data_IF_307125856960
#
_entry.id   IF_307125856960
#
_cell.length_a   1.000
_cell.length_b   1.000
_cell.length_c   1.000
_cell.angle_alpha   90.00
_cell.angle_beta   90.00
_cell.angle_gamma   90.00
#
_symmetry.space_group_name_H-M   'P 1'
#
loop_
_entity.id
_entity.type
_entity.pdbx_description
1 polymer ?
#
# COMPACT_ATOMS: atom_id res chain seq x y z
N UNK A 1 -10.62 1.60 21.45
CA UNK A 1 -10.12 2.29 20.50
C UNK A 1 -10.49 2.04 19.18
N UNK A 2 -11.30 2.19 18.44
CA UNK A 2 -11.24 1.37 17.17
C UNK A 2 -10.51 1.54 16.42
N UNK A 3 -9.38 0.98 16.18
CA UNK A 3 -8.19 1.43 15.38
C UNK A 3 -8.71 0.80 13.70
N UNK A 4 -9.33 1.81 12.91
CA UNK A 4 -9.74 1.47 11.80
C UNK A 4 -8.85 1.74 10.75
N UNK A 5 -8.24 0.84 10.33
CA UNK A 5 -7.65 0.64 8.83
C UNK A 5 -8.45 0.96 7.85
N UNK A 6 -9.07 2.44 8.05
CA UNK A 6 -9.70 2.79 6.59
C UNK A 6 -8.78 2.93 5.70
N UNK A 7 -9.27 1.54 4.83
CA UNK A 7 -8.20 1.30 3.25
C UNK A 7 -9.01 1.59 2.72
N UNK A 8 -9.54 2.25 2.05
CA UNK A 8 -10.82 2.22 0.79
C UNK A 8 -10.02 2.33 -0.47
N UNK A 9 -10.39 0.89 -1.48
CA UNK A 9 -9.56 0.91 -2.80
C UNK A 9 -10.77 1.25 -3.77
N UNK A 10 -9.92 1.82 -4.61
CA UNK A 10 -11.18 2.34 -6.03
C UNK A 10 -10.33 1.36 -6.78
N UNK A 11 -11.80 0.60 -7.18
CA UNK A 11 -12.01 0.45 -9.26
C UNK A 11 -13.16 1.07 -9.84
N UNK A 12 -12.79 0.92 -11.20
CA UNK A 12 -13.07 1.86 -11.76
C UNK A 12 -13.73 1.25 -12.98
N UNK A 13 -14.78 1.34 -13.69
CA UNK A 13 -15.28 1.34 -14.93
C UNK A 13 -15.72 2.54 -15.93
N UNK A 14 -16.05 2.52 -17.00
CA UNK A 14 -16.55 3.29 -17.75
C UNK A 14 -18.08 4.26 -17.66
N UNK A 15 -18.59 3.44 -16.78
CA UNK A 15 -20.02 3.48 -15.94
C UNK A 15 -20.44 3.64 -14.44
N UNK A 16 -18.84 3.09 -13.93
CA UNK A 16 -19.36 2.96 -12.64
C UNK A 16 -18.08 3.42 -11.69
N UNK A 17 -17.81 3.95 -10.59
CA UNK A 17 -16.80 3.97 -9.63
C UNK A 17 -16.95 3.41 -8.75
N UNK A 18 -16.74 2.28 -8.02
CA UNK A 18 -16.70 1.26 -7.06
C UNK A 18 -15.57 1.39 -5.66
N UNK A 19 -15.57 2.25 -4.70
CA UNK A 19 -14.75 1.77 -3.59
C UNK A 19 -15.24 0.37 -2.97
N UNK A 20 -14.02 0.52 -1.92
CA UNK A 20 -14.13 -1.15 -1.64
C UNK A 20 -13.30 -0.56 0.03
N UNK A 21 -14.03 -1.29 1.15
CA UNK A 21 -13.15 -0.87 2.52
C UNK A 21 -13.35 -1.85 3.26
N UNK A 22 -11.84 -2.76 3.51
CA UNK A 22 -12.45 -4.01 4.30
C UNK A 22 -12.01 -3.69 6.05
N UNK A 23 -13.19 -3.62 6.89
CA UNK A 23 -12.94 -3.39 8.11
C UNK A 23 -12.85 -4.04 8.87
N UNK A 24 -12.36 -4.87 10.07
CA UNK A 24 -12.51 -5.39 11.28
C UNK A 24 -13.64 -4.53 12.20
N UNK A 25 -14.63 -5.39 12.77
CA UNK A 25 -15.62 -4.61 13.12
C UNK A 25 -16.39 -5.51 14.32
N UNK A 26 -16.10 -5.03 15.30
CA UNK A 26 -16.26 -5.88 16.34
C UNK A 26 -18.02 -5.91 16.84
N UNK A 27 -18.14 -7.08 16.95
CA UNK A 27 -19.82 -7.83 17.05
C UNK A 27 -19.66 -8.25 18.55
N UNK A 28 -20.93 -8.24 19.24
CA UNK A 28 -21.03 -8.42 20.76
C UNK A 28 -21.60 -10.51 20.94
N UNK A 29 -22.01 -10.23 19.98
CA UNK A 29 -22.04 -11.98 19.55
C UNK A 29 -21.11 -12.91 18.82
N UNK A 30 -20.31 -12.29 18.27
CA UNK A 30 -19.76 -13.35 17.37
C UNK A 30 -18.02 -12.58 17.09
N UNK A 31 -17.78 -11.37 18.00
CA UNK A 31 -16.57 -11.35 18.25
C UNK A 31 -16.15 -10.65 16.96
N UNK A 32 -14.54 -9.58 17.02
CA UNK A 32 -14.17 -9.40 15.84
C UNK A 32 -14.58 -10.19 14.36
N UNK A 33 -15.44 -9.38 13.35
CA UNK A 33 -16.17 -9.71 12.16
C UNK A 33 -15.52 -8.93 11.24
N UNK A 34 -14.87 -10.01 9.90
CA UNK A 34 -14.56 -8.73 8.84
C UNK A 34 -15.65 -8.55 7.78
N UNK A 35 -15.80 -7.03 7.73
CA UNK A 35 -16.86 -7.15 6.65
C UNK A 35 -16.34 -5.60 5.62
N UNK A 36 -16.93 -6.15 4.69
CA UNK A 36 -16.32 -5.50 3.42
C UNK A 36 -17.53 -4.56 3.53
N UNK A 37 -17.10 -3.09 3.24
CA UNK A 37 -17.68 -1.81 2.95
C UNK A 37 -17.64 -1.60 1.19
N UNK A 38 -18.81 -1.60 0.29
CA UNK A 38 -18.57 -1.25 -1.10
C UNK A 38 -19.80 -0.35 -1.64
N UNK A 39 -18.74 0.98 -2.01
CA UNK A 39 -20.03 2.00 -2.45
C UNK A 39 -19.94 2.14 -4.22
N UNK A 40 -20.60 2.31 -5.29
CA UNK A 40 -20.68 2.08 -6.77
C UNK A 40 -21.68 3.21 -6.64
N UNK A 41 -21.00 4.20 -7.31
CA UNK A 41 -21.28 5.28 -7.94
C UNK A 41 -21.44 5.01 -9.17
N UNK A 42 -22.59 5.06 -9.74
CA UNK A 42 -22.94 5.46 -11.11
C UNK A 42 -22.40 6.80 -11.31
N UNK A 43 -21.80 6.69 -12.74
CA UNK A 43 -20.69 8.14 -13.18
C UNK A 43 -22.05 9.12 -13.89
N UNK A 44 -23.13 8.30 -14.91
CA UNK A 44 -24.08 9.59 -15.62
C UNK A 44 -25.12 9.76 -14.57
N UNK A 45 -25.78 9.04 -13.79
CA UNK A 45 -26.69 9.73 -12.67
C UNK A 45 -26.63 10.31 -11.37
N UNK A 46 -24.99 9.64 -11.62
CA UNK A 46 -24.22 10.27 -9.58
C UNK A 46 -25.19 9.42 -8.71
N UNK A 47 -25.55 8.36 -8.71
CA UNK A 47 -26.92 7.25 -8.13
C UNK A 47 -25.57 6.59 -7.11
N UNK A 48 -25.70 6.32 -5.55
CA UNK A 48 -25.19 5.87 -5.17
C UNK A 48 -25.48 4.46 -4.44
N UNK A 49 -25.20 3.05 -4.58
CA UNK A 49 -25.31 1.98 -3.73
C UNK A 49 -24.32 1.42 -3.27
N UNK A 50 -24.92 0.84 -1.66
CA UNK A 50 -23.92 0.76 -1.15
C UNK A 50 -24.37 -0.84 -0.16
N UNK A 51 -23.10 -1.56 0.03
CA UNK A 51 -23.47 -2.84 0.33
C UNK A 51 -22.66 -3.46 1.44
N UNK A 52 -23.00 -3.63 2.59
CA UNK A 52 -21.90 -4.55 3.47
C UNK A 52 -21.85 -6.27 3.08
N UNK A 53 -20.89 -6.88 2.89
CA UNK A 53 -20.76 -8.53 3.21
C UNK A 53 -19.77 -8.48 3.73
N UNK A 54 -20.32 -9.55 4.72
CA UNK A 54 -19.33 -10.32 5.43
C UNK A 54 -18.96 -11.12 4.89
N UNK A 55 -17.48 -11.63 5.40
CA UNK A 55 -16.15 -12.59 4.79
C UNK A 55 -16.03 -13.19 6.16
N UNK A 56 -15.59 -14.80 5.45
CA UNK A 56 -16.17 -15.74 6.38
C UNK A 56 -14.03 -16.01 7.32
N UNK A 57 -14.45 -16.10 8.20
CA UNK A 57 -13.08 -16.09 9.76
C UNK A 57 -11.45 -16.78 9.51
N UNK A 58 -11.92 -17.10 7.69
CA UNK A 58 -10.28 -17.68 7.83
C UNK A 58 -9.18 -16.87 7.74
N UNK A 59 -9.73 -15.68 7.92
CA UNK A 59 -8.65 -14.88 7.42
C UNK A 59 -8.33 -14.36 9.22
N UNK A 60 -7.06 -14.69 10.12
CA UNK A 60 -6.95 -14.35 11.17
C UNK A 60 -6.47 -13.01 11.08
N UNK A 61 -7.17 -12.00 10.60
CA UNK A 61 -6.81 -10.40 10.80
C UNK A 61 -7.55 -9.69 11.95
N UNK A 62 -7.54 -10.44 12.97
CA UNK A 62 -8.24 -10.06 13.78
C UNK A 62 -7.33 -8.96 15.09
N UNK A 63 -7.17 -8.01 15.12
CA UNK A 63 -6.41 -6.97 15.29
C UNK A 63 -5.03 -7.08 15.29
N UNK A 64 -4.37 -7.84 14.96
CA UNK A 64 -2.92 -8.12 15.19
C UNK A 64 -2.25 -8.66 13.94
N UNK A 65 -2.80 -7.51 12.72
CA UNK A 65 -2.02 -8.59 11.71
C UNK A 65 -1.52 -7.02 10.74
N UNK A 66 -0.98 -6.76 10.20
CA UNK A 66 -0.75 -5.93 8.57
C UNK A 66 -1.23 -6.71 7.53
N UNK A 67 -2.43 -6.15 6.79
CA UNK A 67 -2.35 -6.35 5.58
C UNK A 67 -2.88 -5.69 4.13
N UNK A 68 -3.17 -5.99 2.87
CA UNK A 68 -3.70 -5.37 1.80
C UNK A 68 -4.60 -5.99 1.69
N UNK A 69 -5.68 -5.64 1.37
CA UNK A 69 -7.00 -5.89 0.42
C UNK A 69 -7.21 -5.46 -1.40
N UNK A 70 -7.35 -5.80 -2.16
CA UNK A 70 -6.72 -5.23 -3.62
C UNK A 70 -8.25 -6.01 -4.06
N UNK A 71 -9.40 -5.01 -4.30
CA UNK A 71 -10.60 -5.36 -5.30
C UNK A 71 -10.47 -5.59 -6.45
N UNK A 72 -11.26 -6.43 -7.09
CA UNK A 72 -11.42 -6.33 -8.43
C UNK A 72 -13.00 -6.29 -9.34
N UNK A 73 -13.71 -5.46 -9.93
CA UNK A 73 -14.81 -5.54 -10.33
C UNK A 73 -15.17 -6.54 -11.00
N UNK A 74 -16.40 -7.59 -11.58
CA UNK A 74 -16.67 -8.39 -12.56
C UNK A 74 -18.33 -8.58 -12.30
N UNK A 75 -18.84 -7.35 -12.85
CA UNK A 75 -20.70 -7.16 -13.30
C UNK A 75 -21.68 -7.56 -11.96
N UNK A 76 -21.43 -8.15 -11.49
CA UNK A 76 -22.12 -8.51 -10.13
C UNK A 76 -21.09 -8.83 -9.03
N UNK A 77 -20.16 -9.45 -9.19
CA UNK A 77 -18.85 -9.62 -8.15
C UNK A 77 -17.93 -8.71 -7.93
N UNK A 78 -17.36 -8.71 -6.78
CA UNK A 78 -16.18 -8.12 -6.66
C UNK A 78 -15.16 -9.20 -5.82
N UNK A 79 -14.09 -9.30 -6.97
CA UNK A 79 -12.72 -10.44 -6.01
C UNK A 79 -12.30 -9.41 -5.52
N UNK A 80 -11.85 -9.98 -4.05
CA UNK A 80 -11.10 -9.08 -3.40
C UNK A 80 -9.88 -10.61 -3.01
N UNK A 81 -8.59 -9.88 -3.44
CA UNK A 81 -7.30 -10.61 -2.96
C UNK A 81 -6.72 -10.09 -1.88
N UNK A 82 -6.34 -10.61 -0.82
CA UNK A 82 -5.65 -10.08 0.64
C UNK A 82 -4.83 -11.18 0.95
N UNK A 83 -3.70 -9.72 1.02
CA UNK A 83 -2.72 -10.47 1.71
C UNK A 83 -2.28 -9.68 3.36
N UNK A 84 -1.66 -10.67 4.15
CA UNK A 84 -1.71 -10.08 5.49
C UNK A 84 -0.53 -10.85 6.25
N UNK A 85 0.00 -10.54 6.98
CA UNK A 85 1.14 -10.67 7.66
C UNK A 85 0.27 -10.72 9.40
N UNK A 86 0.41 -12.00 10.10
CA UNK A 86 0.26 -11.90 11.65
C UNK A 86 1.03 -11.69 11.99
N UNK A 87 1.12 -10.99 12.95
CA UNK A 87 2.14 -10.62 14.27
C UNK A 87 2.16 -11.98 15.33
N UNK A 88 3.29 -12.09 15.92
CA UNK A 88 3.76 -12.95 16.80
C UNK A 88 3.67 -12.60 18.31
N UNK A 89 2.36 -12.98 18.84
CA UNK A 89 2.28 -12.08 20.07
C UNK A 89 3.03 -12.50 21.13
N UNK A 90 4.02 -13.55 21.15
CA UNK A 90 5.08 -13.94 22.28
C UNK A 90 5.98 -13.22 21.83
N UNK A 91 6.85 -11.68 20.86
CA UNK A 91 7.54 -11.96 20.46
C UNK A 91 7.59 -9.92 21.12
N UNK A 92 6.54 -9.63 21.33
CA UNK A 92 6.39 -8.36 22.09
C UNK A 92 6.98 -8.12 23.31
N UNK A 93 7.80 -9.02 24.09
CA UNK A 93 8.76 -8.93 24.83
C UNK A 93 9.84 -8.05 24.55
N UNK A 94 10.42 -7.01 25.46
CA UNK A 94 10.62 -5.25 24.73
C UNK A 94 11.97 -5.59 25.13
N UNK A 95 12.56 -6.26 25.04
CA UNK A 95 14.15 -6.70 25.45
C UNK A 95 14.96 -7.97 24.58
N UNK A 96 14.17 -8.42 23.33
CA UNK A 96 14.98 -8.54 21.95
C UNK A 96 15.67 -7.33 21.48
N UNK A 97 16.83 -7.78 21.32
CA UNK A 97 17.57 -7.32 19.41
C UNK A 97 17.19 -7.90 18.18
N UNK A 98 15.72 -7.57 18.24
CA UNK A 98 15.23 -7.75 16.95
C UNK A 98 16.70 -7.80 16.06
N UNK A 99 17.05 -9.14 15.38
CA UNK A 99 17.74 -8.91 14.37
C UNK A 99 17.60 -9.33 13.14
N UNK A 100 16.09 -9.52 12.86
CA UNK A 100 15.43 -9.66 11.81
C UNK A 100 13.85 -9.36 11.83
N UNK A 101 13.82 -8.21 10.61
CA UNK A 101 12.31 -8.02 10.61
C UNK A 101 11.30 -9.19 10.52
N UNK A 102 11.53 -10.28 10.07
CA UNK A 102 10.87 -11.14 9.97
C UNK A 102 10.29 -12.15 10.76
N UNK A 103 11.32 -11.61 12.20
CA UNK A 103 10.93 -12.45 13.80
C UNK A 103 9.68 -12.04 14.11
N UNK A 104 9.10 -10.79 13.56
CA UNK A 104 7.72 -10.06 14.52
C UNK A 104 6.60 -10.54 13.92
N UNK A 105 6.35 -11.37 12.52
CA UNK A 105 5.38 -12.59 11.91
C UNK A 105 5.36 -13.82 12.18
N UNK A 106 4.10 -14.25 12.46
CA UNK A 106 4.10 -15.91 12.63
C UNK A 106 3.55 -16.53 11.73
N UNK A 107 2.45 -15.80 10.50
CA UNK A 107 2.26 -16.12 9.65
C UNK A 107 1.91 -14.97 8.13
N UNK A 108 2.21 -15.60 7.49
CA UNK A 108 1.52 -14.90 6.28
C UNK A 108 0.74 -15.68 5.31
N UNK A 109 -0.05 -14.72 5.29
CA UNK A 109 -1.25 -15.66 3.79
C UNK A 109 -1.88 -14.80 2.43
N UNK A 110 -1.99 -15.51 1.66
CA UNK A 110 -2.95 -15.16 0.81
C UNK A 110 -3.70 -15.55 0.04
N UNK A 111 -5.09 -14.87 0.52
CA UNK A 111 -6.46 -15.35 -0.04
C UNK A 111 -7.04 -14.22 -0.74
N UNK A 112 -8.39 -15.39 -1.28
CA UNK A 112 -8.68 -14.83 -2.60
C UNK A 112 -10.12 -15.07 -2.27
N UNK A 113 -11.63 -13.56 -2.27
CA UNK A 113 -12.80 -13.77 -1.62
C UNK A 113 -13.39 -13.54 -3.04
N UNK A 114 -14.40 -14.53 -3.24
CA UNK A 114 -15.44 -13.87 -4.09
C UNK A 114 -17.02 -13.49 -3.42
N UNK A 115 -16.94 -11.88 -3.27
CA UNK A 115 -18.43 -11.08 -3.09
C UNK A 115 -19.10 -11.01 -4.15
N UNK A 116 -20.57 -11.33 -3.79
CA UNK A 116 -22.06 -11.38 -4.88
C UNK A 116 -22.65 -10.37 -4.28
N UNK A 117 -22.88 -9.08 -5.03
CA UNK A 117 -23.58 -7.92 -4.58
C UNK A 117 -25.33 -8.27 -4.46
N UNK A 118 -25.45 -8.98 -5.30
CA UNK A 118 -26.88 -9.58 -5.49
C UNK A 118 -27.50 -10.43 -4.04
N UNK A 119 -26.47 -11.53 -4.23
CA UNK A 119 -26.86 -12.31 -2.49
C UNK A 119 -26.67 -11.66 -1.64
N UNK A 120 -25.56 -10.66 -1.31
CA UNK A 120 -24.58 -9.94 -0.34
C UNK A 120 -24.05 -11.57 0.44
N UNK A 121 -23.34 -12.47 -0.44
CA UNK A 121 -22.63 -13.31 0.09
C UNK A 121 -21.21 -13.17 -0.38
N UNK A 122 -20.33 -13.71 0.76
CA UNK A 122 -19.23 -14.03 0.57
C UNK A 122 -18.58 -15.88 0.20
N UNK A 123 -17.86 -15.92 -0.76
CA UNK A 123 -17.10 -17.32 -0.98
C UNK A 123 -15.58 -17.00 -0.62
N UNK A 124 -15.12 -18.00 -0.11
CA UNK A 124 -13.08 -17.94 -0.25
C UNK A 124 -13.23 -19.08 -1.38
N UNK A 125 -12.33 -18.66 -2.28
CA UNK A 125 -12.00 -18.76 -3.66
C UNK A 125 -10.68 -19.94 -3.32
N UNK A 126 -9.44 -19.11 -2.54
CA UNK A 126 -8.39 -19.68 -2.02
C UNK A 126 -7.92 -18.90 -0.74
N UNK A 127 -6.77 -19.75 -0.03
CA UNK A 127 -6.25 -19.14 1.19
C UNK A 127 -4.76 -20.10 0.99
N UNK A 128 -3.86 -20.03 0.92
CA UNK A 128 -2.64 -20.05 1.05
C UNK A 128 -1.61 -19.37 2.28
N UNK A 129 -1.07 -20.26 2.75
CA UNK A 129 -0.41 -19.67 4.05
C UNK A 129 1.52 -19.73 3.53
N UNK A 130 1.98 -18.87 3.77
CA UNK A 130 3.98 -18.98 3.95
C UNK A 130 4.89 -18.74 5.37
N UNK A 131 5.55 -19.47 5.18
CA UNK A 131 5.82 -19.33 6.65
C UNK A 131 7.05 -18.09 6.99
N UNK A 132 6.86 -16.84 7.83
CA UNK A 132 7.14 -15.73 8.21
C UNK A 132 8.98 -15.59 7.32
N UNK A 133 9.68 -16.90 7.79
CA UNK A 133 11.00 -17.06 7.07
C UNK A 133 11.05 -16.74 6.03
N UNK A 134 10.22 -17.23 5.06
CA UNK A 134 9.91 -17.26 3.33
C UNK A 134 9.55 -16.22 3.28
N UNK A 135 8.18 -15.88 4.05
CA UNK A 135 7.35 -14.70 2.97
C UNK A 135 6.37 -13.61 3.85
N UNK A 136 6.74 -12.34 4.06
CA UNK A 136 5.95 -11.48 4.80
C UNK A 136 5.86 -10.41 4.11
N UNK A 137 4.68 -9.39 4.43
CA UNK A 137 4.73 -8.27 3.98
C UNK A 137 4.24 -6.96 5.73
N UNK A 138 4.52 -6.23 5.62
CA UNK A 138 5.16 -5.04 6.34
C UNK A 138 4.43 -4.03 5.34
N UNK A 139 4.29 -3.87 4.12
CA UNK A 139 3.77 -2.56 3.68
C UNK A 139 2.37 -2.80 3.09
N UNK A 140 1.57 -1.60 3.12
CA UNK A 140 0.56 -1.31 2.95
C UNK A 140 0.58 -0.70 1.07
N UNK A 141 1.25 -0.64 0.32
CA UNK A 141 1.47 -0.71 -1.02
C UNK A 141 0.99 -1.81 -1.73
N UNK A 142 0.29 -1.71 -2.77
CA UNK A 142 -0.57 -2.33 -3.63
C UNK A 142 -1.33 -2.20 -3.97
N UNK A 143 -1.31 -2.27 -5.41
CA UNK A 143 -2.50 -2.02 -6.61
C UNK A 143 -2.94 -3.12 -7.48
N UNK A 144 -3.77 -3.17 -8.47
CA UNK A 144 -4.56 -4.00 -9.33
C UNK A 144 -4.13 -3.29 -10.78
N UNK A 145 -3.93 -4.06 -11.47
CA UNK A 145 -3.89 -3.91 -13.06
C UNK A 145 -3.89 -4.89 -14.00
N UNK A 146 -5.40 -4.97 -14.71
CA UNK A 146 -5.98 -6.12 -15.42
C UNK A 146 -6.59 -6.94 -14.37
N UNK A 147 -6.42 -8.40 -14.55
CA UNK A 147 -6.09 -9.47 -13.71
C UNK A 147 -5.77 -9.49 -12.73
N UNK A 148 -4.77 -8.85 -12.17
CA UNK A 148 -3.43 -9.44 -11.35
C UNK A 148 -3.27 -7.85 -10.14
N UNK A 149 -3.51 -8.67 -8.82
CA UNK A 149 -3.21 -8.11 -7.70
C UNK A 149 -1.65 -7.84 -7.61
N UNK A 150 -1.26 -6.85 -7.44
CA UNK A 150 -0.04 -6.71 -7.31
C UNK A 150 0.36 -5.83 -5.35
N UNK A 151 1.26 -7.31 -5.05
CA UNK A 151 1.69 -6.81 -3.26
C UNK A 151 3.07 -6.42 -3.16
N UNK A 152 3.62 -5.53 -2.42
CA UNK A 152 4.80 -5.27 -1.83
C UNK A 152 4.86 -6.27 -0.53
N UNK A 153 6.32 -7.11 -1.26
CA UNK A 153 6.28 -8.13 -0.16
C UNK A 153 7.75 -8.27 0.31
N UNK A 154 8.52 -9.16 1.29
CA UNK A 154 9.71 -9.56 1.32
C UNK A 154 9.72 -11.12 1.48
N UNK A 155 10.32 -11.58 0.28
CA UNK A 155 10.67 -13.69 0.08
C UNK A 155 12.03 -13.03 0.06
N UNK A 156 12.25 -14.54 1.05
CA UNK A 156 13.33 -14.95 0.91
C UNK A 156 14.38 -15.39 -0.25
N UNK A 157 15.03 -15.23 -0.74
CA UNK A 157 16.03 -15.79 -1.89
C UNK A 157 16.85 -17.10 -1.57
N UNK A 158 16.23 -18.15 -2.02
CA UNK A 158 16.94 -19.46 -2.21
C UNK A 158 17.62 -19.51 -2.41
N UNK A 159 18.91 -18.81 -2.67
CA UNK A 159 20.29 -18.76 -3.10
C UNK A 159 21.32 -18.14 -2.00
N UNK A 160 20.87 -17.07 -2.02
CA UNK A 160 21.77 -16.10 -1.04
C UNK A 160 20.90 -16.60 0.60
N UNK A 161 19.74 -16.79 0.77
CA UNK A 161 19.07 -16.50 1.87
C UNK A 161 19.01 -15.32 2.37
N UNK A 162 18.75 -14.39 1.64
CA UNK A 162 18.83 -12.86 2.67
C UNK A 162 17.15 -12.89 1.85
N UNK A 163 16.38 -11.71 2.70
CA UNK A 163 15.27 -11.31 2.27
C UNK A 163 15.15 -9.95 1.46
N UNK A 164 14.51 -10.29 0.53
CA UNK A 164 14.24 -9.05 -0.84
C UNK A 164 12.80 -8.40 -0.72
N UNK A 165 12.44 -7.49 -0.89
CA UNK A 165 11.59 -6.96 -1.32
C UNK A 165 11.40 -6.99 -3.05
N UNK A 166 9.66 -7.97 -3.10
CA UNK A 166 9.28 -7.74 -4.59
C UNK A 166 8.28 -7.19 -4.52
N UNK A 167 7.97 -7.09 -5.75
CA UNK A 167 6.29 -7.11 -6.37
C UNK A 167 6.10 -8.58 -6.99
N UNK A 168 5.03 -8.86 -5.74
CA UNK A 168 4.46 -9.81 -6.02
C UNK A 168 2.97 -10.05 -6.67
N UNK A 169 2.70 -10.09 -7.81
CA UNK A 169 1.26 -10.44 -8.86
C UNK A 169 0.97 -11.33 -8.87
N UNK A 170 -0.33 -11.69 -8.35
CA UNK A 170 -1.04 -12.76 -8.34
C UNK A 170 -2.22 -12.57 -9.01
N UNK A 171 -2.30 -13.36 -10.26
CA UNK A 171 -3.83 -12.96 -11.41
C UNK A 171 -4.70 -14.08 -10.38
N UNK A 172 -5.68 -13.45 -10.20
CA UNK A 172 -7.26 -13.64 -9.73
C UNK A 172 -7.77 -14.66 -10.65
N UNK A 173 -7.73 -14.73 -12.27
CA UNK A 173 -8.46 -15.92 -12.89
C UNK A 173 -7.49 -17.17 -12.85
N UNK A 174 -6.59 -17.14 -13.48
CA UNK A 174 -5.15 -17.95 -13.67
C UNK A 174 -5.04 -18.75 -12.34
N UNK A 175 -5.09 -17.85 -11.30
CA UNK A 175 -4.28 -18.11 -10.08
C UNK A 175 -2.68 -18.27 -10.26
N UNK A 176 -1.99 -17.69 -11.28
CA UNK A 176 -0.64 -17.65 -11.37
C UNK A 176 -0.25 -16.78 -10.32
N UNK A 177 1.13 -16.94 -9.63
CA UNK A 177 2.14 -15.73 -9.32
C UNK A 177 3.18 -15.61 -9.82
N UNK A 178 3.32 -14.34 -9.94
CA UNK A 178 4.59 -13.68 -10.48
C UNK A 178 5.27 -13.28 -9.24
N UNK A 179 6.76 -13.11 -9.32
CA UNK A 179 7.54 -12.58 -8.34
C UNK A 179 8.85 -11.76 -8.80
N UNK A 180 9.03 -10.59 -8.91
CA UNK A 180 9.82 -9.28 -9.41
C UNK A 180 10.59 -8.69 -8.35
N UNK A 181 12.04 -9.43 -8.08
CA UNK A 181 12.66 -8.87 -7.03
C UNK A 181 13.16 -7.24 -7.60
N UNK A 182 12.77 -6.59 -6.49
CA UNK A 182 13.01 -5.05 -7.13
C UNK A 182 14.66 -4.39 -6.76
N UNK A 183 15.45 -5.50 -6.72
CA UNK A 183 16.71 -5.03 -6.56
C UNK A 183 17.06 -3.79 -4.96
N UNK A 184 16.37 -3.81 -4.25
CA UNK A 184 16.52 -2.93 -3.54
C UNK A 184 17.17 -3.78 -2.00
N UNK A 185 17.24 -4.70 -1.46
CA UNK A 185 17.19 -5.54 -0.21
C UNK A 185 15.63 -5.52 0.29
N UNK A 186 15.79 -5.24 1.30
CA UNK A 186 15.03 -5.19 2.43
C UNK A 186 14.53 -3.82 2.41
N UNK A 187 14.24 -3.24 1.48
CA UNK A 187 13.65 -1.63 1.91
C UNK A 187 12.48 -1.88 1.55
N UNK A 188 11.41 -0.76 2.58
CA UNK A 188 9.99 -0.73 2.58
C UNK A 188 9.41 0.18 0.87
N UNK A 189 8.84 -0.23 0.78
CA UNK A 189 8.25 0.86 -0.91
C UNK A 189 7.18 1.36 0.54
N UNK A 190 6.79 2.47 -0.25
CA UNK A 190 5.80 3.67 0.57
C UNK A 190 4.84 4.04 -0.06
N UNK A 191 4.99 4.78 -1.55
CA UNK A 191 3.91 5.23 -2.62
C UNK A 191 4.39 4.57 -3.93
N UNK A 192 3.14 4.96 -4.50
CA UNK A 192 3.76 4.29 -6.13
C UNK A 192 3.04 4.68 -6.95
N UNK A 193 2.84 4.57 -8.53
CA UNK A 193 1.95 5.43 -9.59
C UNK A 193 2.51 4.37 -10.59
N UNK A 194 0.98 4.31 -11.31
CA UNK A 194 1.11 3.01 -12.17
C UNK A 194 0.80 3.96 -13.62
N UNK A 195 1.67 3.95 -14.42
CA UNK A 195 1.69 4.30 -15.81
C UNK A 195 1.61 3.71 -17.14
N UNK A 196 0.22 3.03 -17.47
CA UNK A 196 0.03 1.44 -18.44
C UNK A 196 0.54 0.29 -18.15
N UNK A 197 1.91 -0.05 -18.72
CA UNK A 197 1.76 -1.05 -18.41
C UNK A 197 3.47 -1.14 -17.26
N UNK A 198 3.89 0.11 -17.06
CA UNK A 198 5.12 0.45 -16.02
C UNK A 198 4.44 1.18 -14.88
N UNK A 199 5.31 0.85 -13.49
CA UNK A 199 4.64 1.21 -11.96
C UNK A 199 6.01 2.02 -12.01
N UNK A 200 6.07 2.77 -11.52
CA UNK A 200 7.07 3.76 -10.01
C UNK A 200 6.43 3.25 -9.19
N UNK A 201 7.64 2.82 -8.13
CA UNK A 201 7.68 2.69 -7.08
C UNK A 201 8.81 3.77 -5.97
N UNK A 202 8.12 4.12 -4.99
CA UNK A 202 9.18 4.88 -4.20
C UNK A 202 9.30 3.89 -2.75
N UNK A 203 10.67 3.82 -2.64
CA UNK A 203 11.25 3.29 -1.66
C UNK A 203 10.81 4.38 -0.31
N UNK A 204 11.01 3.80 1.00
CA UNK A 204 11.20 4.49 2.42
C UNK A 204 12.50 5.74 2.07
N UNK A 205 11.59 7.21 2.55
CA UNK A 205 13.40 7.84 2.79
C UNK A 205 14.19 7.51 3.31
N UNK A 206 15.46 7.52 3.19
CA UNK A 206 16.64 7.53 4.31
C UNK A 206 16.62 8.54 4.85
N UNK A 207 16.46 8.63 6.34
CA UNK A 207 15.96 9.70 7.03
C UNK A 207 17.26 10.17 7.27
N UNK A 208 18.75 9.54 7.65
CA UNK A 208 20.07 9.48 7.66
C UNK A 208 20.98 10.88 6.05
N UNK A 209 20.37 10.17 4.71
CA UNK A 209 21.25 10.39 3.91
C UNK A 209 20.49 11.43 3.27
N UNK A 210 19.13 11.25 3.55
CA UNK A 210 17.66 11.86 2.88
C UNK A 210 17.68 11.86 1.82
N UNK A 211 18.13 10.48 0.98
CA UNK A 211 17.94 10.21 -0.24
C UNK A 211 16.70 9.45 -0.28
N UNK A 212 16.07 9.63 -1.63
CA UNK A 212 14.68 9.01 -2.38
C UNK A 212 14.88 7.90 -3.21
N UNK A 213 14.81 6.53 -3.05
CA UNK A 213 14.98 5.63 -3.88
C UNK A 213 13.83 5.88 -4.69
N UNK A 214 13.80 5.38 -6.19
CA UNK A 214 12.66 5.26 -6.70
C UNK A 214 13.04 4.27 -8.09
N UNK A 215 12.20 3.32 -8.18
CA UNK A 215 11.85 2.56 -9.05
C UNK A 215 11.34 2.36 -10.43
N UNK A 216 11.49 1.81 -11.40
CA UNK A 216 10.35 1.63 -12.47
C UNK A 216 10.42 0.24 -13.05
N UNK A 217 9.33 -0.26 -12.75
CA UNK A 217 9.19 -1.49 -13.37
C UNK A 217 8.05 -1.83 -14.26
N UNK A 218 8.38 -2.63 -15.17
CA UNK A 218 7.97 -3.02 -16.37
C UNK A 218 6.82 -4.40 -15.56
N UNK A 219 5.56 -3.82 -15.65
CA UNK A 219 4.66 -5.43 -15.55
C UNK A 219 5.04 -6.43 -16.62
N UNK A 220 4.62 -5.97 -17.73
CA UNK A 220 5.07 -6.87 -19.05
C UNK A 220 6.12 -7.83 -18.97
N UNK A 221 7.68 -6.90 -19.06
CA UNK A 221 8.64 -8.16 -19.08
C UNK A 221 9.01 -8.29 -17.80
N UNK A 222 8.09 -8.16 -16.84
CA UNK A 222 8.73 -8.42 -15.39
C UNK A 222 10.22 -8.62 -14.59
N UNK A 223 10.54 -7.29 -14.90
CA UNK A 223 11.57 -6.46 -14.04
C UNK A 223 11.74 -5.37 -13.91
N UNK A 224 12.77 -4.56 -12.96
CA UNK A 224 13.20 -3.13 -13.07
C UNK A 224 13.55 -2.89 -13.69
N UNK A 225 13.14 -1.49 -14.70
CA UNK A 225 14.01 -1.25 -16.05
C UNK A 225 15.11 -0.18 -15.31
N UNK A 226 15.05 0.60 -13.87
CA UNK A 226 15.38 1.56 -13.83
C UNK A 226 15.48 1.86 -12.04
N UNK A 227 16.31 2.07 -11.64
CA UNK A 227 16.32 2.49 -10.18
C UNK A 227 17.13 4.10 -9.81
N UNK A 228 16.61 4.98 -8.97
CA UNK A 228 17.00 6.48 -9.20
C UNK A 228 16.85 7.03 -8.06
N UNK A 229 18.48 7.51 -7.64
CA UNK A 229 18.59 7.92 -6.22
C UNK A 229 18.42 9.56 -5.86
N UNK A 230 17.58 9.86 -5.66
CA UNK A 230 17.22 11.34 -5.51
C UNK A 230 17.51 12.51 -4.25
N UNK A 231 18.09 12.99 -4.24
CA UNK A 231 18.96 13.90 -3.07
C UNK A 231 17.92 15.02 -3.06
N UNK A 232 16.65 14.91 -2.20
CA UNK A 232 15.78 15.83 -1.80
C UNK A 232 16.47 16.64 -0.27
N UNK A 233 16.82 17.85 -0.85
CA UNK A 233 17.53 18.91 -0.16
C UNK A 233 16.35 19.59 1.52
N UNK A 234 16.98 19.14 2.25
CA UNK A 234 15.97 20.01 3.23
C UNK A 234 16.86 21.27 4.25
N UNK A 235 16.30 22.02 4.94
CA UNK A 235 16.23 22.05 5.92
C UNK A 235 16.63 21.99 7.20
N UNK A 236 17.63 21.59 7.90
CA UNK A 236 17.24 20.44 9.53
C UNK A 236 17.54 19.34 9.72
N UNK A 237 17.24 18.77 10.61
CA UNK A 237 17.03 16.87 11.05
C UNK A 237 15.31 16.48 11.28
N UNK A 238 14.78 17.14 9.89
CA UNK A 238 13.47 16.60 9.92
C UNK A 238 13.52 14.82 9.34
N UNK A 239 12.60 14.42 9.94
CA UNK A 239 11.73 12.98 9.33
C UNK A 239 10.80 13.21 8.00
N UNK A 240 10.92 12.27 7.04
CA UNK A 240 10.38 12.99 5.49
C UNK A 240 9.61 11.62 5.68
N UNK A 241 8.59 12.02 4.72
CA UNK A 241 7.84 10.79 4.24
C UNK A 241 7.01 11.47 2.67
N UNK A 242 6.82 10.50 1.81
CA UNK A 242 6.96 10.88 0.81
C UNK A 242 4.67 10.81 0.67
N UNK A 243 3.95 11.40 0.14
CA UNK A 243 2.60 11.77 0.97
C UNK A 243 1.96 10.86 -0.52
N UNK A 244 2.71 11.54 -1.64
CA UNK A 244 2.11 10.97 -3.64
C UNK A 244 3.42 11.29 -4.38
N UNK A 245 3.27 10.47 -4.87
CA UNK A 245 4.11 10.62 -6.38
C UNK A 245 3.57 10.22 -7.77
N UNK A 246 3.89 10.64 -8.94
CA UNK A 246 2.97 10.74 -9.97
C UNK A 246 4.41 11.07 -11.07
N UNK A 247 4.07 10.33 -12.34
CA UNK A 247 5.13 10.24 -13.34
C UNK A 247 4.43 10.91 -14.59
N UNK A 248 5.11 11.65 -15.39
CA UNK A 248 4.50 12.09 -16.15
C UNK A 248 5.62 12.51 -17.62
N UNK A 249 5.87 12.52 -18.64
CA UNK A 249 6.87 13.39 -19.30
C UNK A 249 8.05 13.17 -19.31
N UNK A 250 8.27 12.10 -18.47
CA UNK A 250 10.34 11.87 -18.41
C UNK A 250 10.65 12.46 -16.95
N UNK A 251 9.66 12.96 -16.13
CA UNK A 251 9.16 13.45 -14.66
C UNK A 251 8.45 12.43 -13.74
N UNK A 252 9.39 12.84 -12.33
CA UNK A 252 8.81 12.55 -11.30
C UNK A 252 8.31 13.52 -10.57
N UNK A 253 7.22 13.52 -10.11
CA UNK A 253 6.38 14.74 -9.02
C UNK A 253 6.15 13.82 -8.17
N UNK A 254 7.23 14.73 -6.80
CA UNK A 254 6.75 13.88 -5.23
C UNK A 254 5.99 15.03 -4.79
N UNK A 255 4.97 14.81 -3.56
CA UNK A 255 4.95 15.39 -2.41
C UNK A 255 5.45 14.75 -1.25
N UNK A 256 6.00 16.08 -0.59
CA UNK A 256 6.56 15.42 0.23
C UNK A 256 6.23 16.28 1.86
N UNK A 257 6.13 15.54 3.17
CA UNK A 257 6.04 16.46 4.33
C UNK A 257 7.87 15.97 5.35
N UNK A 258 7.82 17.27 5.78
CA UNK A 258 9.35 17.43 6.55
C UNK A 258 8.45 17.62 8.06
N UNK A 259 8.45 16.61 9.04
CA UNK A 259 8.39 16.64 10.28
C UNK A 259 8.86 17.10 11.13
N UNK A 260 8.84 17.75 11.91
CA UNK A 260 9.67 18.47 13.33
C UNK A 260 10.03 17.18 14.36
N UNK A 261 10.28 16.98 14.31
CA UNK A 261 10.76 15.93 15.55
C UNK A 261 12.26 16.44 16.73
N UNK A 262 11.44 16.72 17.37
CA UNK A 262 12.09 17.40 19.05
C UNK A 262 11.51 16.70 20.36
N UNK A 263 10.37 16.08 19.81
CA UNK A 263 9.73 15.71 21.16
C UNK A 263 8.81 14.96 21.34
N UNK A 264 9.04 13.36 21.60
CA UNK A 264 8.13 12.68 21.59
C UNK A 264 6.45 12.75 21.42
N UNK A 265 5.87 12.36 20.83
CA UNK A 265 4.56 12.75 20.86
C UNK A 265 4.25 11.10 21.67
N UNK A 266 4.86 11.35 23.23
CA UNK A 266 4.37 10.37 24.07
C UNK A 266 2.85 11.19 24.59
N UNK A 267 1.89 11.28 24.77
CA UNK A 267 0.67 12.23 25.48
C UNK A 267 0.73 13.18 25.70
N UNK A 268 -0.08 13.84 24.58
CA UNK A 268 -0.43 15.18 24.41
C UNK A 268 -0.27 16.52 23.24
N UNK A 269 -1.61 16.13 22.37
CA UNK A 269 -2.62 17.22 21.80
C UNK A 269 -1.73 18.78 21.31
N UNK A 270 -0.04 18.31 20.75
CA UNK A 270 0.11 19.12 19.73
C UNK A 270 0.17 18.40 18.60
N UNK A 271 -0.07 19.64 17.64
CA UNK A 271 -0.24 19.58 16.49
C UNK A 271 1.12 19.73 16.00
N UNK A 272 1.38 18.19 15.01
CA UNK A 272 2.50 18.30 14.80
C UNK A 272 3.22 19.58 13.63
N UNK A 273 4.02 20.44 13.97
CA UNK A 273 4.27 21.40 12.91
C UNK A 273 5.06 20.97 11.17
N UNK A 274 4.03 20.41 10.71
CA UNK A 274 4.52 19.78 9.47
C UNK A 274 4.66 20.89 8.27
N UNK A 275 5.90 20.90 7.78
CA UNK A 275 5.85 21.46 6.29
C UNK A 275 5.76 20.33 5.11
N UNK A 276 5.05 20.91 3.91
CA UNK A 276 4.95 20.05 2.75
C UNK A 276 5.76 20.91 1.63
N UNK A 277 6.16 20.04 1.22
CA UNK A 277 7.07 20.22 -0.59
C UNK A 277 6.47 19.24 -1.54
N UNK A 278 6.68 20.30 -2.47
CA UNK A 278 7.06 19.67 -3.67
C UNK A 278 7.73 19.57 -5.02
N UNK A 279 8.28 18.53 -4.93
CA UNK A 279 9.53 18.22 -6.27
C UNK A 279 9.18 18.16 -7.57
N UNK A 280 9.64 18.13 -8.57
CA UNK A 280 9.65 17.75 -9.95
C UNK A 280 10.96 17.30 -10.46
N UNK A 281 11.50 16.21 -10.51
CA UNK A 281 12.29 14.98 -10.64
C UNK A 281 12.58 15.26 -12.60
N UNK A 282 13.51 15.37 -13.21
CA UNK A 282 14.24 14.72 -14.61
C UNK A 282 15.06 13.30 -14.24
N UNK A 283 13.97 12.30 -15.07
CA UNK A 283 14.06 11.38 -14.71
C UNK A 283 15.29 10.53 -15.58
N UNK A 284 15.58 11.45 -16.73
CA UNK A 284 16.97 10.90 -17.86
C UNK A 284 18.41 11.41 -16.81
N UNK A 285 18.49 12.23 -15.68
CA UNK A 285 19.44 13.15 -14.98
C UNK A 285 19.47 13.28 -13.42
N UNK A 286 17.93 13.14 -12.95
CA UNK A 286 17.70 12.76 -11.76
C UNK A 286 17.86 14.11 -10.92
N UNK A 287 18.00 15.35 -12.20
CA UNK A 287 17.98 16.48 -11.64
C UNK A 287 16.85 17.16 -11.00
N UNK A 288 16.86 17.81 -9.88
CA UNK A 288 15.69 18.77 -9.03
C UNK A 288 15.66 20.07 -10.04
N UNK A 289 14.09 19.46 -10.56
CA UNK A 289 13.74 20.82 -11.62
C UNK A 289 13.14 22.02 -10.97
N UNK A 290 12.15 21.94 -10.07
CA UNK A 290 11.54 22.42 -9.14
C UNK A 290 11.69 22.10 -7.99
N UNK A 291 11.11 22.89 -6.89
CA UNK A 291 11.12 22.63 -5.32
C UNK A 291 10.20 24.04 -5.06
N UNK A 292 8.87 23.62 -4.23
CA UNK A 292 7.93 24.92 -3.69
C UNK A 292 7.38 24.26 -2.60
N UNK A 293 7.98 25.29 -1.66
CA UNK A 293 7.11 24.66 -0.17
C UNK A 293 5.51 25.09 0.11
N UNK A 294 4.68 24.22 0.83
CA UNK A 294 3.22 24.11 0.22
C UNK A 294 2.98 25.23 1.20
N UNK A 295 2.53 26.62 1.76
CA UNK A 295 2.40 27.46 2.57
C UNK A 295 0.84 27.48 3.19
N UNK A 296 0.17 26.38 3.11
CA UNK A 296 -1.42 26.82 3.54
C UNK A 296 -1.04 25.92 5.17
N UNK A 297 -1.87 26.96 5.78
CA UNK A 297 -1.58 26.26 7.56
C UNK A 297 -2.46 25.02 7.73
N UNK A 298 -2.10 23.94 7.43
CA UNK A 298 -2.65 22.57 7.34
C UNK A 298 -2.37 21.59 8.41
N UNK A 299 -3.93 21.01 8.97
CA UNK A 299 -3.97 20.28 9.90
C UNK A 299 -3.68 18.73 9.71
N UNK A 300 -3.48 18.25 10.91
CA UNK A 300 -2.36 17.31 10.71
C UNK A 300 -4.05 16.54 10.20
N UNK A 301 -3.40 14.84 8.65
CA UNK A 301 -4.11 13.98 8.13
C UNK A 301 -4.82 14.97 6.75
N UNK A 302 -4.04 15.59 5.78
CA UNK A 302 -4.21 15.50 3.97
C UNK A 302 -3.92 15.00 3.16
N UNK A 303 -4.81 14.20 2.16
CA UNK A 303 -4.80 13.68 1.50
C UNK A 303 -4.09 14.76 0.39
N UNK A 304 -3.30 14.45 0.03
CA UNK A 304 -2.63 15.23 -2.01
C UNK A 304 -3.29 14.11 -3.21
N UNK A 305 -3.39 14.81 -3.77
CA UNK A 305 -3.66 14.43 -5.44
C UNK A 305 -2.53 15.28 -6.34
N UNK A 306 -2.12 14.56 -7.30
CA UNK A 306 -1.23 15.37 -8.47
C UNK A 306 -2.25 15.31 -9.80
N UNK A 307 -2.95 15.82 -10.06
CA UNK A 307 -3.41 15.66 -11.41
C UNK A 307 -2.93 16.78 -12.37
N UNK A 308 -3.25 16.07 -14.17
CA UNK A 308 -3.31 16.84 -15.14
C UNK A 308 -4.26 17.65 -15.32
N UNK A 309 -4.12 18.66 -16.03
CA UNK A 309 -5.46 20.03 -16.18
C UNK A 309 -6.20 18.50 -17.17
N UNK A 310 -6.16 18.14 -17.73
CA UNK A 310 -7.33 17.60 -18.56
C UNK A 310 -7.91 16.24 -17.80
N UNK A 311 -7.43 16.12 -16.48
CA UNK A 311 -8.45 15.17 -15.37
C UNK A 311 -9.31 16.42 -14.88
N UNK A 312 -9.14 17.44 -14.38
CA UNK A 312 -9.89 18.58 -13.91
C UNK A 312 -11.71 18.39 -14.56
#
# INVERSE_FOLDING_TARGET
>A
MQISNDKSNICETDDEITNVSLLSTYSPYNGNEMIVYIDIKDKKSSKIKNYEIKIDDTINVSGDSIYQALPMRDKDNIYLAIISSVYDDNEQDENKLQDNEGDIYKQTYLSLFKLNLSTQQSRSILTKSYDPNEMYTNSEVGFVKDNVAYFITHIKDEITKEINTCLFGFNIITKEINIINLGVGNQNITNYYIDDNEVLLCCEVDQTSKIVKTLVVDLYNKKTISTNEIDVKSKGDYNRYILQTRRDNDKTYLVMCDYKDDDHVYYGNGSPDMDYYIYVINEKNNEILYTGKIKEKIMYNIAFGIVKDEEL
#
